data_IF_736781704032
#
_entry.id   IF_736781704032
#
_cell.length_a   1.000
_cell.length_b   1.000
_cell.length_c   1.000
_cell.angle_alpha   90.00
_cell.angle_beta   90.00
_cell.angle_gamma   90.00
#
_symmetry.space_group_name_H-M   'P 1'
#
loop_
_entity.id
_entity.type
_entity.pdbx_description
1 polymer ?
#
# COMPACT_ATOMS: atom_id res chain seq x y z
N UNK A 1 22.61 44.08 27.63
CA UNK A 1 21.29 42.71 27.78
C UNK A 1 21.45 42.31 26.26
N UNK A 2 21.41 41.01 25.50
CA UNK A 2 21.17 40.40 24.56
C UNK A 2 19.63 40.04 24.65
N UNK A 3 19.14 40.98 23.81
CA UNK A 3 17.48 40.95 23.29
C UNK A 3 17.03 39.41 22.07
N UNK A 4 17.19 38.11 22.70
CA UNK A 4 16.53 37.26 22.03
C UNK A 4 15.37 37.69 21.08
N UNK A 5 15.43 37.04 19.99
CA UNK A 5 14.58 37.39 19.10
C UNK A 5 13.31 36.21 19.81
N UNK A 6 12.22 36.54 19.18
CA UNK A 6 11.24 34.97 19.21
C UNK A 6 11.44 33.99 18.83
N UNK A 7 11.94 33.77 17.26
CA UNK A 7 12.65 32.95 16.89
C UNK A 7 14.01 31.90 16.85
N UNK A 8 14.61 32.82 17.71
CA UNK A 8 15.82 32.48 18.20
C UNK A 8 15.68 31.98 19.48
N UNK A 9 14.64 31.95 20.19
CA UNK A 9 14.13 31.58 21.52
C UNK A 9 14.02 30.01 20.88
N UNK A 10 13.07 29.85 20.16
CA UNK A 10 11.96 28.64 20.21
C UNK A 10 13.61 27.63 19.37
N UNK A 11 14.37 28.43 18.53
CA UNK A 11 15.73 27.51 18.11
C UNK A 11 16.56 27.12 18.90
N UNK A 12 16.85 27.90 20.28
CA UNK A 12 17.73 27.21 21.25
C UNK A 12 16.87 26.36 21.95
N UNK A 13 15.61 26.71 22.24
CA UNK A 13 14.29 25.39 22.93
C UNK A 13 14.42 24.33 22.14
N UNK A 14 14.36 24.06 20.99
CA UNK A 14 14.70 22.79 20.30
C UNK A 14 15.74 22.16 20.71
N UNK A 15 17.21 22.33 20.93
CA UNK A 15 18.52 21.88 22.41
C UNK A 15 18.54 21.11 23.19
N UNK A 16 16.56 21.75 23.92
CA UNK A 16 16.41 21.35 25.40
C UNK A 16 14.86 21.70 25.63
N UNK A 17 14.57 20.31 25.69
CA UNK A 17 12.94 19.57 25.00
C UNK A 17 12.73 20.30 26.61
N UNK A 18 13.00 19.72 28.02
CA UNK A 18 12.51 20.47 28.84
C UNK A 18 12.70 21.60 29.43
N UNK A 19 13.65 22.08 29.04
CA UNK A 19 13.14 23.65 29.25
C UNK A 19 12.24 24.02 28.49
N UNK A 20 11.72 23.41 27.39
CA UNK A 20 10.44 24.30 26.53
C UNK A 20 9.50 23.65 27.30
N UNK A 21 9.22 22.59 27.60
CA UNK A 21 8.32 22.07 28.55
C UNK A 21 7.57 22.86 29.54
N UNK A 22 9.05 23.03 30.30
CA UNK A 22 8.96 23.95 31.39
C UNK A 22 7.86 25.33 31.08
N UNK A 23 8.53 26.17 30.16
CA UNK A 23 7.79 27.31 29.64
C UNK A 23 6.92 27.38 29.31
N UNK A 24 6.81 26.31 27.95
CA UNK A 24 5.00 26.14 27.76
C UNK A 24 3.78 26.18 28.79
N UNK A 25 4.38 25.30 30.05
CA UNK A 25 4.03 25.08 31.29
C UNK A 25 3.63 26.29 32.19
N UNK A 26 4.86 27.16 32.16
CA UNK A 26 4.49 28.17 32.73
C UNK A 26 3.94 29.42 32.62
N UNK A 27 3.75 29.32 30.77
CA UNK A 27 3.52 30.38 30.07
C UNK A 27 1.63 29.91 29.99
N UNK A 28 1.44 28.41 30.47
CA UNK A 28 -0.52 28.39 30.23
C UNK A 28 -0.68 28.67 31.86
N UNK A 29 0.24 28.22 32.80
CA UNK A 29 0.05 28.80 34.45
C UNK A 29 -0.53 30.16 34.39
N UNK A 30 0.03 30.82 33.55
CA UNK A 30 -0.03 32.75 33.60
C UNK A 30 -1.35 32.45 33.20
N UNK A 31 -1.37 32.06 31.42
CA UNK A 31 -2.57 32.57 30.79
C UNK A 31 -4.21 32.02 31.49
N UNK A 32 -3.76 30.50 32.69
CA UNK A 32 -4.80 30.14 33.48
C UNK A 32 -5.16 31.38 34.36
N UNK A 33 -4.22 31.59 35.18
CA UNK A 33 -4.07 32.81 35.99
C UNK A 33 -5.19 34.05 35.69
N UNK A 34 -4.46 34.24 34.84
CA UNK A 34 -4.89 35.23 33.95
C UNK A 34 -6.56 35.32 32.96
N UNK A 35 -7.27 34.28 33.18
CA UNK A 35 -8.43 33.61 32.75
C UNK A 35 -8.36 33.95 30.84
N UNK A 36 -7.63 33.32 30.79
CA UNK A 36 -7.47 33.72 29.18
C UNK A 36 -6.85 32.30 28.66
N UNK A 37 -7.07 31.23 29.11
CA UNK A 37 -7.44 29.70 28.83
C UNK A 37 -8.23 29.34 30.01
N UNK A 38 -9.18 28.04 28.40
CA UNK A 38 -10.38 27.43 29.64
C UNK A 38 -9.56 26.14 30.35
N UNK A 39 -9.83 25.89 31.52
CA UNK A 39 -9.50 24.89 32.19
C UNK A 39 -9.88 23.68 31.63
N UNK A 40 -10.44 23.88 30.56
CA UNK A 40 -11.01 22.00 29.85
C UNK A 40 -10.16 22.04 28.61
N UNK A 41 -9.07 22.98 28.33
CA UNK A 41 -8.36 23.17 27.07
C UNK A 41 -7.56 21.57 27.27
N UNK A 42 -7.83 20.69 26.17
CA UNK A 42 -6.70 19.31 26.19
C UNK A 42 -4.96 19.77 26.24
N UNK A 43 -4.65 19.34 26.95
CA UNK A 43 -3.08 19.62 26.76
C UNK A 43 -2.42 18.84 25.67
N UNK A 44 -2.46 19.32 24.29
CA UNK A 44 -1.62 19.68 23.54
C UNK A 44 -0.55 18.73 24.11
N UNK A 45 0.07 17.55 24.10
CA UNK A 45 1.35 17.44 24.90
C UNK A 45 2.06 16.94 23.83
N UNK A 46 1.80 16.89 22.75
CA UNK A 46 2.80 16.59 21.52
C UNK A 46 2.78 18.06 20.53
N UNK A 47 4.16 18.30 20.26
CA UNK A 47 3.85 19.01 19.27
C UNK A 47 4.14 19.20 18.01
N UNK A 48 3.60 19.80 16.95
CA UNK A 48 3.30 19.63 15.55
C UNK A 48 4.51 18.98 14.91
N UNK A 49 5.26 19.24 15.45
CA UNK A 49 6.67 18.39 14.71
C UNK A 49 6.96 17.21 15.30
N UNK A 50 6.53 16.66 16.22
CA UNK A 50 6.65 15.14 16.32
C UNK A 50 6.00 14.43 16.10
N UNK A 51 4.58 15.25 16.07
CA UNK A 51 3.57 14.70 15.65
C UNK A 51 3.84 13.78 13.94
N UNK A 52 4.69 14.97 12.78
CA UNK A 52 5.33 14.90 11.60
C UNK A 52 6.39 13.92 12.09
N UNK A 53 7.55 13.36 12.63
CA UNK A 53 7.94 12.58 12.65
C UNK A 53 7.81 11.39 13.04
N UNK A 54 6.93 11.44 13.96
CA UNK A 54 5.80 10.19 14.34
C UNK A 54 4.79 9.74 13.65
N UNK A 55 4.33 9.96 12.49
CA UNK A 55 3.58 10.05 11.02
C UNK A 55 4.87 9.37 9.76
N UNK A 56 5.49 10.27 9.79
CA UNK A 56 7.09 9.89 8.59
C UNK A 56 7.12 8.55 8.88
N UNK A 57 7.98 8.16 10.06
CA UNK A 57 8.07 6.74 10.43
C UNK A 57 6.92 5.84 10.81
N UNK A 58 5.91 6.39 10.65
CA UNK A 58 5.16 5.39 10.48
C UNK A 58 4.82 4.78 8.98
N UNK A 59 4.74 6.16 8.27
CA UNK A 59 4.90 5.70 6.54
C UNK A 59 5.66 4.88 6.39
N UNK A 60 6.99 5.37 6.59
CA UNK A 60 7.95 4.66 6.26
C UNK A 60 7.73 2.97 6.50
N UNK A 61 7.36 2.46 7.67
CA UNK A 61 6.94 1.26 8.21
C UNK A 61 6.63 0.47 6.95
N UNK A 62 5.03 1.25 7.19
CA UNK A 62 3.94 1.24 5.93
C UNK A 62 4.51 0.67 4.48
N UNK A 63 5.27 1.27 3.95
CA UNK A 63 5.93 1.48 2.78
C UNK A 63 6.57 -0.19 2.77
N UNK A 64 7.25 -0.24 3.86
CA UNK A 64 7.80 -1.72 4.14
C UNK A 64 7.19 -2.67 3.87
N UNK A 65 6.05 -2.93 4.69
CA UNK A 65 4.93 -3.35 4.75
C UNK A 65 4.68 -3.90 3.20
N UNK A 66 4.51 -2.79 2.70
CA UNK A 66 3.47 -3.16 1.61
C UNK A 66 4.48 -3.48 0.14
N UNK A 67 5.84 -3.30 0.24
CA UNK A 67 6.79 -3.83 -0.62
C UNK A 67 7.09 -5.21 -0.57
N UNK A 68 6.92 -5.71 0.85
CA UNK A 68 6.97 -7.20 1.48
C UNK A 68 5.68 -8.22 0.81
N UNK A 69 4.79 -7.39 1.23
CA UNK A 69 3.97 -8.24 0.90
C UNK A 69 3.55 -8.23 -0.89
N UNK A 70 3.47 -6.92 -1.92
CA UNK A 70 3.70 -7.13 -3.01
C UNK A 70 4.65 -8.54 -3.68
N UNK A 71 5.83 -8.30 -3.20
CA UNK A 71 6.81 -9.44 -3.37
C UNK A 71 6.23 -10.55 -2.96
N UNK A 72 5.66 -11.12 -1.89
CA UNK A 72 4.80 -12.55 -1.99
C UNK A 72 4.07 -12.59 -2.33
N UNK A 73 3.22 -11.96 -3.26
CA UNK A 73 1.84 -11.92 -3.63
C UNK A 73 2.72 -12.14 -4.95
N UNK A 74 3.48 -11.31 -5.61
CA UNK A 74 4.20 -11.89 -7.18
C UNK A 74 4.70 -13.29 -6.89
N UNK A 75 5.54 -13.53 -5.93
CA UNK A 75 6.16 -15.11 -5.89
C UNK A 75 4.91 -16.01 -5.71
N UNK A 76 3.25 -15.80 -4.93
CA UNK A 76 2.98 -17.00 -5.04
C UNK A 76 2.13 -16.82 -6.33
N UNK A 77 1.98 -16.00 -7.04
CA UNK A 77 1.11 -15.76 -8.44
C UNK A 77 1.92 -16.26 -9.47
N UNK A 78 2.94 -16.55 -9.67
CA UNK A 78 4.31 -17.02 -10.32
C UNK A 78 4.17 -18.62 -10.18
N UNK A 79 4.39 -18.76 -8.69
CA UNK A 79 3.97 -20.40 -8.27
C UNK A 79 2.77 -20.97 -8.79
N UNK A 80 1.41 -20.75 -8.85
CA UNK A 80 0.21 -20.64 -9.18
C UNK A 80 0.26 -20.97 -10.61
N UNK A 81 0.80 -19.96 -11.50
CA UNK A 81 0.90 -19.82 -12.59
C UNK A 81 1.73 -21.14 -12.95
N UNK A 82 2.32 -21.71 -12.80
CA UNK A 82 3.48 -22.36 -13.04
C UNK A 82 3.08 -23.84 -13.07
N UNK A 83 2.40 -23.83 -11.76
CA UNK A 83 1.76 -25.05 -11.21
C UNK A 83 0.13 -25.50 -12.50
N UNK A 84 -0.40 -24.16 -12.66
CA UNK A 84 -1.52 -24.34 -13.78
C UNK A 84 -1.00 -24.89 -15.07
N UNK A 85 0.39 -23.93 -15.23
CA UNK A 85 0.63 -24.35 -17.03
C UNK A 85 0.90 -25.74 -16.88
N UNK A 86 1.76 -26.43 -15.66
CA UNK A 86 2.12 -28.24 -15.76
C UNK A 86 1.09 -28.56 -15.78
N UNK A 87 -0.44 -28.40 -14.92
CA UNK A 87 -1.05 -29.37 -15.20
C UNK A 87 -1.54 -29.24 -16.20
N UNK A 88 -1.95 -28.04 -16.90
CA UNK A 88 -2.62 -27.69 -18.42
C UNK A 88 -1.51 -28.78 -19.03
N UNK A 89 -0.31 -28.77 -19.18
CA UNK A 89 0.45 -29.58 -20.03
C UNK A 89 0.47 -30.79 -19.81
N UNK A 90 0.32 -31.32 -18.81
CA UNK A 90 -0.02 -32.69 -18.54
C UNK A 90 -1.46 -33.37 -18.51
N UNK A 91 -2.40 -32.34 -18.86
CA UNK A 91 -3.55 -32.61 -19.26
C UNK A 91 -3.49 -33.07 -20.49
N UNK A 92 -3.04 -31.86 -21.51
CA UNK A 92 -2.52 -32.16 -23.09
C UNK A 92 -2.62 -33.63 -22.98
N UNK A 93 -0.94 -34.20 -22.31
CA UNK A 93 -0.29 -35.22 -23.12
C UNK A 93 -1.26 -36.33 -22.42
N UNK A 94 -2.20 -36.28 -21.60
CA UNK A 94 -3.24 -37.35 -21.34
C UNK A 94 -4.32 -37.55 -22.46
N UNK A 95 -5.24 -36.38 -23.06
CA UNK A 95 -5.60 -36.19 -23.90
C UNK A 95 -4.87 -36.56 -25.61
N UNK A 96 -3.99 -36.55 -25.45
CA UNK A 96 -3.45 -37.21 -26.64
C UNK A 96 -3.36 -38.37 -26.88
N UNK A 97 -2.77 -39.11 -25.58
CA UNK A 97 -2.51 -40.65 -25.45
C UNK A 97 -3.82 -41.10 -25.04
N UNK A 98 -5.10 -40.43 -25.01
CA UNK A 98 -6.26 -41.44 -24.76
C UNK A 98 -6.92 -41.25 -26.15
N UNK A 99 -6.52 -40.37 -27.07
CA UNK A 99 -6.69 -40.49 -28.61
C UNK A 99 -5.98 -41.24 -29.50
N UNK A 100 -4.73 -41.05 -28.81
CA UNK A 100 -4.17 -42.31 -29.85
C UNK A 100 -4.78 -43.45 -29.51
N UNK A 101 -5.29 -43.89 -28.35
CA UNK A 101 -6.03 -45.24 -27.87
C UNK A 101 -7.07 -45.32 -28.64
N UNK A 102 -8.42 -44.88 -29.59
CA UNK A 102 -9.14 -44.34 -29.57
C UNK A 102 -9.53 -44.52 -31.24
N UNK A 103 -8.50 -44.25 -32.07
CA UNK A 103 -8.36 -44.40 -34.03
C UNK A 103 -8.91 -45.38 -34.18
N UNK A 104 -10.38 -45.23 -34.44
CA UNK A 104 -11.16 -46.18 -34.57
C UNK A 104 -12.47 -45.49 -34.70
N UNK A 105 -12.91 -44.32 -34.69
CA UNK A 105 -14.14 -44.02 -35.04
C UNK A 105 -14.14 -42.27 -35.78
N UNK A 106 -14.27 -41.79 -36.68
CA UNK A 106 -14.82 -40.30 -36.87
C UNK A 106 -15.74 -39.66 -36.45
N UNK A 107 -15.49 -38.27 -36.25
CA UNK A 107 -16.59 -37.14 -36.70
C UNK A 107 -15.89 -36.05 -36.16
N UNK A 108 -15.47 -35.03 -36.97
CA UNK A 108 -14.91 -33.75 -36.74
C UNK A 108 -16.43 -32.89 -36.51
N UNK A 109 -15.59 -31.69 -35.62
CA UNK A 109 -16.28 -30.77 -34.67
C UNK A 109 -15.24 -30.03 -34.73
N UNK A 110 -15.47 -28.67 -35.26
CA UNK A 110 -14.88 -27.67 -35.22
C UNK A 110 -15.35 -26.43 -34.48
N UNK A 111 -14.63 -26.42 -33.65
CA UNK A 111 -15.04 -25.34 -32.57
C UNK A 111 -14.47 -23.95 -32.56
N UNK A 112 -14.26 -23.01 -33.59
CA UNK A 112 -13.82 -21.77 -33.19
C UNK A 112 -13.69 -20.95 -32.07
N UNK A 113 -12.40 -21.29 -31.72
CA UNK A 113 -12.09 -20.08 -30.24
C UNK A 113 -10.96 -19.40 -30.24
N UNK A 114 -11.17 -18.49 -31.19
CA UNK A 114 -10.62 -17.01 -31.23
C UNK A 114 -10.81 -16.14 -30.44
N UNK A 115 -10.45 -16.37 -28.86
CA UNK A 115 -9.69 -15.22 -28.06
C UNK A 115 -8.29 -14.42 -28.26
N UNK A 116 -8.65 -13.82 -29.38
CA UNK A 116 -6.97 -13.14 -29.35
C UNK A 116 -6.51 -12.55 -28.12
N UNK A 117 -5.97 -12.82 -27.15
CA UNK A 117 -5.63 -12.32 -26.33
C UNK A 117 -3.90 -10.81 -26.75
N UNK A 118 -4.74 -9.85 -26.79
CA UNK A 118 -3.88 -8.52 -26.83
C UNK A 118 -3.10 -8.22 -25.83
N UNK A 119 -1.94 -8.80 -25.39
CA UNK A 119 -1.20 -8.50 -24.50
C UNK A 119 -0.89 -7.18 -25.30
N UNK A 120 -1.84 -5.75 -24.97
CA UNK A 120 -0.58 -4.99 -25.24
C UNK A 120 0.47 -4.70 -24.08
N UNK A 121 1.73 -4.82 -24.07
CA UNK A 121 2.58 -4.23 -23.18
C UNK A 121 3.01 -3.21 -23.38
N UNK A 122 2.94 -2.09 -22.48
CA UNK A 122 3.47 -0.85 -22.62
C UNK A 122 5.03 -0.62 -22.19
N UNK A 123 5.65 0.37 -22.37
CA UNK A 123 7.44 -0.26 -22.35
C UNK A 123 8.32 0.12 -20.98
N UNK A 124 7.11 -0.13 -20.06
CA UNK A 124 7.76 -0.49 -18.58
C UNK A 124 7.24 -1.89 -17.99
N UNK A 125 6.75 -2.74 -18.44
CA UNK A 125 6.60 -4.08 -18.26
C UNK A 125 5.69 -4.36 -17.16
N UNK A 126 4.57 -3.86 -17.05
CA UNK A 126 3.17 -3.70 -15.64
C UNK A 126 2.61 -3.79 -16.55
N UNK A 127 1.62 -5.59 -15.97
CA UNK A 127 0.72 -5.54 -16.13
C UNK A 127 -0.49 -5.04 -15.79
N UNK A 128 -1.55 -4.33 -17.07
CA UNK A 128 -2.77 -3.86 -16.41
C UNK A 128 -3.90 -4.52 -16.87
N UNK A 129 -4.36 -6.00 -15.80
CA UNK A 129 -5.67 -6.37 -15.51
C UNK A 129 -6.53 -5.34 -15.62
N UNK A 130 -7.71 -5.04 -16.56
CA UNK A 130 -8.63 -4.16 -16.37
C UNK A 130 -9.87 -4.76 -16.21
N UNK A 131 -9.84 -4.64 -14.96
CA UNK A 131 -11.52 -5.19 -14.05
C UNK A 131 -12.61 -5.29 -15.01
N UNK A 132 -12.47 -6.29 -15.58
CA UNK A 132 -14.07 -6.70 -16.24
C UNK A 132 -15.06 -6.78 -14.93
N UNK A 133 -15.76 -5.84 -14.75
CA UNK A 133 -17.08 -5.84 -14.37
C UNK A 133 -17.88 -6.50 -15.20
N UNK A 134 -18.81 -7.88 -15.07
CA UNK A 134 -19.86 -8.24 -15.82
C UNK A 134 -20.89 -7.15 -15.64
N UNK A 135 -21.09 -6.60 -16.72
CA UNK A 135 -22.31 -5.62 -16.71
C UNK A 135 -23.97 -6.49 -16.46
N UNK A 136 -24.62 -5.98 -16.02
CA UNK A 136 -26.05 -6.62 -15.56
C UNK A 136 -26.42 -6.70 -17.12
N UNK A 137 -27.26 -7.61 -17.82
CA UNK A 137 -28.05 -7.49 -18.53
C UNK A 137 -29.32 -7.50 -17.80
N UNK A 138 -29.59 -5.99 -18.00
CA UNK A 138 -31.40 -6.08 -16.90
C UNK A 138 -32.54 -6.40 -18.60
N UNK A 139 -32.83 -7.75 -18.02
CA UNK A 139 -33.91 -7.80 -18.46
C UNK A 139 -35.04 -8.35 -17.68
#
# INVERSE_FOLDING_TARGET
MVIINKTDLWTALKEYPEARKMLIQKGREILRKDNLLDENAPEENKTAEEIADELQTNVRLLQQKIARLVAERISTDEKLKTRIAYLESKLIKYEVISESSTEGSDDEEEYDNAQENVIEKNDDGKIVEEFIVPSKKDV
#
